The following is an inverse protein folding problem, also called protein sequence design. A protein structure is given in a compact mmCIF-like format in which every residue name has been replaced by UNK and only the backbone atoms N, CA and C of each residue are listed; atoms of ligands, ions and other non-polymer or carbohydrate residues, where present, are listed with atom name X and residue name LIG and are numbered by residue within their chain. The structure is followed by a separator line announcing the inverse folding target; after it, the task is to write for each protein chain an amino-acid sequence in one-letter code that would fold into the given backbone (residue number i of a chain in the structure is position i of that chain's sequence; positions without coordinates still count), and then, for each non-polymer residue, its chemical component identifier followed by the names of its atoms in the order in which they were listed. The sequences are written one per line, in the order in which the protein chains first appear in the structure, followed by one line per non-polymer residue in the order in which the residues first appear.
data_IF_621744313801
#
_entry.id   IF_621744313801
#
_cell.length_a   1.000
_cell.length_b   1.000
_cell.length_c   1.000
_cell.angle_alpha   90.00
_cell.angle_beta   90.00
_cell.angle_gamma   90.00
#
_symmetry.space_group_name_H-M   'P 1'
#
loop_
_entity.id
_entity.type
_entity.pdbx_description
1 polymer ?
#
# COMPACT_ATOMS: atom_id res chain seq x y z
N UNK A 1 -20.98 8.61 -1.85
CA UNK A 1 -21.29 8.02 -3.37
C UNK A 1 -19.99 7.84 -4.10
N UNK A 2 -20.36 6.36 -4.62
CA UNK A 2 -19.28 6.17 -5.25
C UNK A 2 -19.19 6.43 -6.80
N UNK A 3 -17.52 6.61 -7.13
CA UNK A 3 -17.28 7.46 -8.39
C UNK A 3 -16.11 6.78 -8.89
N UNK A 4 -16.45 5.95 -10.35
CA UNK A 4 -15.27 5.23 -11.09
C UNK A 4 -14.31 6.48 -11.01
N UNK A 5 -13.00 6.54 -11.59
CA UNK A 5 -11.96 7.11 -11.67
C UNK A 5 -10.78 6.84 -12.65
N UNK A 6 -9.87 7.53 -13.13
CA UNK A 6 -9.02 7.11 -14.11
C UNK A 6 -8.49 8.14 -13.94
N UNK A 7 -6.78 7.93 -13.73
CA UNK A 7 -5.41 8.79 -13.50
C UNK A 7 -4.65 8.18 -14.72
N UNK A 8 -4.38 9.08 -15.54
CA UNK A 8 -3.42 8.98 -16.63
C UNK A 8 -2.14 9.06 -16.05
N UNK A 9 -0.99 7.69 -16.21
CA UNK A 9 0.73 8.19 -16.23
C UNK A 9 1.20 7.66 -17.57
N UNK A 10 2.86 7.99 -17.33
CA UNK A 10 3.54 7.96 -18.52
C UNK A 10 3.53 6.21 -18.77
N UNK A 11 2.91 5.31 -18.25
CA UNK A 11 3.40 3.76 -18.35
C UNK A 11 1.82 3.08 -18.70
N UNK A 12 0.95 4.03 -18.38
CA UNK A 12 -0.53 3.64 -18.51
C UNK A 12 -1.76 4.34 -17.68
N UNK A 13 -2.83 3.86 -17.93
CA UNK A 13 -4.01 4.61 -16.86
C UNK A 13 -4.40 3.99 -15.93
N UNK A 14 -3.92 4.60 -14.56
CA UNK A 14 -4.55 4.34 -13.19
C UNK A 14 -6.05 3.90 -13.12
N UNK A 15 -6.81 2.60 -12.49
CA UNK A 15 -8.19 2.60 -12.74
C UNK A 15 -8.59 2.38 -11.23
N UNK A 16 -9.68 3.15 -10.91
CA UNK A 16 -10.20 2.95 -9.62
C UNK A 16 -11.61 3.77 -9.16
N UNK A 17 -11.48 3.65 -7.83
CA UNK A 17 -12.25 4.34 -7.20
C UNK A 17 -12.66 5.20 -6.21
N UNK A 18 -13.33 6.40 -6.24
CA UNK A 18 -13.24 7.91 -5.14
C UNK A 18 -14.74 7.49 -4.39
N UNK A 19 -14.47 7.01 -3.21
CA UNK A 19 -15.83 7.02 -2.11
C UNK A 19 -15.91 8.56 -1.41
N UNK A 20 -17.18 9.40 -2.21
CA UNK A 20 -16.94 10.62 -1.28
C UNK A 20 -18.20 10.76 -0.76
N UNK A 21 -17.89 11.21 0.48
CA UNK A 21 -19.04 11.83 1.94
C UNK A 21 -19.37 13.24 1.29
N UNK A 22 -21.09 13.07 2.25
CA UNK A 22 -21.88 13.90 1.69
C UNK A 22 -21.44 15.89 2.29
N UNK A 23 -20.07 15.64 2.62
CA UNK A 23 -19.47 16.97 3.37
C UNK A 23 -18.84 17.38 2.15
N UNK A 24 -18.82 18.92 1.92
CA UNK A 24 -18.20 19.68 0.93
C UNK A 24 -16.42 19.50 0.97
N UNK A 25 -16.02 19.63 2.59
CA UNK A 25 -14.45 19.37 3.32
C UNK A 25 -14.68 17.93 4.02
N UNK A 26 -13.73 17.35 3.35
CA UNK A 26 -13.16 16.18 3.59
C UNK A 26 -11.76 15.96 4.09
N UNK A 27 -11.79 14.68 4.64
CA UNK A 27 -10.14 14.03 4.77
C UNK A 27 -10.34 12.72 3.57
N UNK A 28 -9.27 12.90 3.04
CA UNK A 28 -8.73 11.67 2.12
C UNK A 28 -8.32 10.75 2.15
N UNK A 29 -8.49 9.62 2.09
CA UNK A 29 -7.46 8.40 2.68
C UNK A 29 -7.23 7.39 1.32
N UNK A 30 -6.12 7.20 0.64
CA UNK A 30 -5.49 6.75 -0.04
C UNK A 30 -5.24 5.28 0.23
N UNK A 31 -6.00 3.92 -0.36
CA UNK A 31 -5.97 2.96 -0.13
C UNK A 31 -5.25 1.91 -0.83
N UNK A 32 -3.88 1.34 -0.90
CA UNK A 32 -2.91 0.47 -1.15
C UNK A 32 -3.58 -0.95 -1.23
N UNK A 33 -3.36 -1.34 -2.72
CA UNK A 33 -3.51 -3.30 -2.23
C UNK A 33 -2.12 -3.58 -2.13
N UNK A 34 -2.28 -4.71 -1.73
CA UNK A 34 -0.84 -5.74 -1.30
C UNK A 34 -0.77 -6.38 -2.76
N UNK A 35 0.61 -7.14 -2.96
CA UNK A 35 1.02 -7.84 -3.83
C UNK A 35 -0.03 -8.95 -4.55
N UNK A 36 0.12 -8.95 -5.72
CA UNK A 36 -1.20 -10.06 -6.62
C UNK A 36 -2.25 -9.40 -6.05
N UNK A 37 -2.62 -8.09 -5.63
CA UNK A 37 -3.98 -7.51 -5.04
C UNK A 37 -4.71 -6.90 -5.74
N UNK A 38 -5.60 -6.05 -5.11
CA UNK A 38 -6.47 -5.07 -6.89
C UNK A 38 -7.50 -4.36 -5.70
N UNK A 39 -7.87 -2.99 -5.68
CA UNK A 39 -8.91 -2.10 -5.08
C UNK A 39 -9.79 -2.84 -4.86
N UNK A 40 -10.41 -3.92 -5.09
CA UNK A 40 -11.14 -4.30 -4.20
C UNK A 40 -11.19 -5.22 -2.81
N UNK A 41 -9.91 -5.56 -2.78
CA UNK A 41 -9.20 -6.30 -1.68
C UNK A 41 -9.85 -7.55 -1.36
N UNK A 42 -9.63 -8.44 -0.71
CA UNK A 42 -10.11 -9.87 -0.35
C UNK A 42 -11.11 -9.61 0.69
N UNK A 43 -12.70 -10.59 -0.28
CA UNK A 43 -14.04 -10.77 0.64
C UNK A 43 -14.47 -8.91 0.38
N UNK A 44 -13.80 -8.51 -0.38
CA UNK A 44 -14.27 -6.70 -1.11
C UNK A 44 -14.13 -6.08 0.56
N UNK A 45 -12.87 -6.15 1.13
CA UNK A 45 -12.79 -5.34 2.40
C UNK A 45 -12.18 -4.02 2.06
N UNK A 46 -11.69 -3.56 0.99
CA UNK A 46 -11.43 -2.40 0.86
C UNK A 46 -12.63 -1.20 0.43
N UNK A 47 -13.52 -2.39 0.05
CA UNK A 47 -15.11 -1.46 -0.75
C UNK A 47 -15.51 -1.24 0.45
N UNK A 48 -15.85 -2.22 1.26
CA UNK A 48 -16.53 -2.02 3.04
C UNK A 48 -15.93 -1.32 3.95
N UNK A 49 -14.61 -1.22 3.54
CA UNK A 49 -13.77 0.10 4.56
C UNK A 49 -13.85 1.47 3.71
N UNK A 50 -14.22 1.55 2.61
CA UNK A 50 -14.81 2.78 2.26
C UNK A 50 -15.88 3.16 2.52
N UNK A 51 -17.09 2.29 2.57
CA UNK A 51 -18.19 2.24 2.70
C UNK A 51 -18.44 3.19 4.05
N UNK A 52 -17.85 2.57 4.98
CA UNK A 52 -17.22 3.14 6.67
C UNK A 52 -16.49 3.99 6.65
N UNK A 53 -15.76 4.38 6.17
CA UNK A 53 -14.76 5.56 5.95
C UNK A 53 -15.67 6.63 5.39
N UNK A 54 -16.78 6.45 4.44
CA UNK A 54 -17.68 7.68 4.22
C UNK A 54 -18.66 8.02 4.62
N UNK A 55 -19.13 7.01 5.78
CA UNK A 55 -19.95 7.02 6.85
C UNK A 55 -19.61 7.84 8.29
N UNK A 56 -18.45 8.10 8.22
CA UNK A 56 -17.27 8.70 9.32
C UNK A 56 -17.30 10.09 8.44
N UNK A 57 -17.69 10.34 7.70
CA UNK A 57 -16.97 11.86 6.79
C UNK A 57 -16.02 11.99 6.35
N UNK A 58 -15.05 10.67 5.92
CA UNK A 58 -13.55 10.61 5.09
C UNK A 58 -13.77 10.01 4.01
N UNK A 59 -13.24 10.94 2.64
CA UNK A 59 -13.30 9.81 1.30
C UNK A 59 -11.99 9.30 1.26
N UNK A 60 -12.36 8.50 0.25
CA UNK A 60 -11.20 7.47 0.10
C UNK A 60 -10.97 7.04 -1.36
N UNK A 61 -10.08 7.14 -1.76
CA UNK A 61 -9.48 6.46 -3.25
C UNK A 61 -9.07 5.20 -3.03
N UNK A 62 -9.20 3.96 -3.40
CA UNK A 62 -8.33 2.74 -4.27
C UNK A 62 -8.58 2.45 -5.27
N UNK A 63 -7.07 2.50 -5.99
CA UNK A 63 -6.85 2.23 -7.00
C UNK A 63 -6.37 0.72 -7.22
N UNK A 64 -6.29 0.24 -8.38
CA UNK A 64 -5.42 -0.73 -9.01
C UNK A 64 -4.18 -0.39 -9.37
N UNK A 65 -2.67 -1.14 -8.97
CA UNK A 65 -2.02 -0.08 -9.36
C UNK A 65 -1.55 -1.04 -11.31
N UNK A 66 -0.28 -0.34 -11.36
CA UNK A 66 -0.71 -1.36 -12.91
C UNK A 66 0.06 -2.27 -13.19
N UNK A 67 -0.26 -2.56 -14.56
CA UNK A 67 -0.09 -4.57 -14.13
C UNK A 67 -1.43 -5.70 -13.41
N UNK A 68 -1.76 -4.62 -12.45
CA UNK A 68 -2.78 -5.23 -11.62
C UNK A 68 -4.54 -5.04 -11.95
N UNK A 69 -5.31 -5.55 -11.84
CA UNK A 69 -6.81 -5.91 -11.67
C UNK A 69 -7.43 -5.03 -13.21
N UNK A 70 -8.10 -3.88 -13.19
CA UNK A 70 -8.15 -3.22 -14.24
C UNK A 70 -7.45 -1.98 -14.65
N UNK A 71 -6.28 -1.60 -14.17
CA UNK A 71 -5.76 -0.89 -14.40
C UNK A 71 -4.20 -1.30 -15.76
N UNK A 72 -3.90 -0.44 -16.58
CA UNK A 72 -3.13 -0.89 -17.83
C UNK A 72 -1.62 -1.56 -17.66
N UNK A 73 -0.84 -2.22 -18.53
CA UNK A 73 0.13 -2.79 -18.13
C UNK A 73 -0.19 -4.17 -18.08
N UNK A 74 1.22 -5.30 -17.68
CA UNK A 74 0.91 -6.23 -17.09
C UNK A 74 1.48 -6.54 -16.25
N UNK A 75 1.48 -7.34 -14.88
CA UNK A 75 1.65 -7.53 -14.06
C UNK A 75 3.10 -8.30 -13.67
N UNK A 76 3.72 -8.79 -15.06
CA UNK A 76 4.95 -9.23 -15.05
C UNK A 76 6.16 -8.09 -15.32
N UNK A 77 5.51 -7.10 -15.72
CA UNK A 77 6.13 -6.10 -16.06
C UNK A 77 6.51 -4.79 -14.69
N UNK A 78 5.54 -5.32 -13.62
CA UNK A 78 5.49 -4.71 -12.11
C UNK A 78 7.17 -4.29 -11.52
N UNK A 79 7.04 -3.19 -11.14
CA UNK A 79 8.33 -2.74 -9.87
C UNK A 79 7.90 -2.55 -8.59
N UNK A 80 8.47 -2.62 -7.48
CA UNK A 80 8.14 -1.89 -6.63
C UNK A 80 8.11 -0.49 -6.89
N UNK A 81 9.26 0.11 -7.48
CA UNK A 81 9.47 1.50 -7.29
C UNK A 81 8.37 2.38 -9.02
N UNK A 82 7.65 0.78 -9.42
CA UNK A 82 6.25 2.02 -10.07
C UNK A 82 5.19 1.14 -9.21
N UNK A 83 5.01 0.86 -8.32
CA UNK A 83 3.88 0.93 -7.88
C UNK A 83 3.99 2.47 -6.89
N UNK A 84 5.34 2.16 -6.28
CA UNK A 84 5.74 3.53 -5.44
C UNK A 84 5.46 4.96 -6.34
N UNK A 85 5.75 5.01 -7.61
CA UNK A 85 5.22 5.85 -8.34
C UNK A 85 3.86 6.25 -8.84
N UNK A 86 2.89 5.46 -8.65
CA UNK A 86 1.86 5.05 -8.51
C UNK A 86 1.08 5.77 -7.76
N UNK A 87 1.76 5.50 -6.65
CA UNK A 87 1.24 5.87 -5.44
C UNK A 87 1.42 7.46 -4.78
N UNK A 88 2.23 7.66 -5.45
CA UNK A 88 2.64 9.06 -5.99
C UNK A 88 2.07 10.47 -6.90
N UNK A 89 1.65 9.18 -8.04
CA UNK A 89 0.24 10.04 -8.93
C UNK A 89 -0.88 10.03 -7.69
N UNK A 90 -1.06 8.82 -7.54
CA UNK A 90 -2.65 8.77 -6.57
C UNK A 90 -2.80 10.11 -5.80
N UNK A 91 -1.57 10.11 -5.37
CA UNK A 91 -1.41 11.38 -3.93
C UNK A 91 -1.32 13.05 -4.62
N UNK A 92 -0.60 12.95 -5.65
CA UNK A 92 -1.06 14.27 -6.39
C UNK A 92 -2.20 14.46 -6.95
N UNK A 93 -2.70 13.53 -7.71
CA UNK A 93 -3.50 13.89 -7.98
C UNK A 93 -5.42 14.37 -6.71
N UNK A 94 -4.64 13.68 -5.93
CA UNK A 94 -5.53 14.11 -4.67
C UNK A 94 -5.25 15.96 -3.78
N UNK A 95 -4.45 15.80 -4.50
CA UNK A 95 -3.81 16.79 -3.60
C UNK A 95 -4.33 18.65 -4.39
N UNK A 96 -5.18 17.77 -5.79
CA UNK A 96 -5.47 18.83 -6.77
C UNK A 96 -6.76 19.33 -6.21
N UNK A 97 -7.47 18.39 -5.58
CA UNK A 97 -8.75 18.35 -4.88
C UNK A 97 -8.89 19.79 -3.72
N UNK A 98 -9.59 20.55 -4.01
CA UNK A 98 -10.13 21.85 -3.52
C UNK A 98 -10.47 21.58 -2.43
N UNK A 99 -11.48 20.28 -2.53
CA UNK A 99 -12.04 20.00 -0.84
C UNK A 99 -11.57 18.98 -0.23
N UNK A 100 -10.39 18.30 -0.40
CA UNK A 100 -9.73 17.99 0.66
C UNK A 100 -9.03 18.54 1.36
N UNK A 101 -8.82 18.24 2.73
CA UNK A 101 -8.37 19.00 4.22
C UNK A 101 -7.10 18.40 4.77
N UNK A 102 -7.43 16.96 4.39
CA UNK A 102 -6.01 16.62 5.34
C UNK A 102 -5.81 14.90 4.35
N UNK A 103 -4.88 14.48 4.18
CA UNK A 103 -4.19 13.16 3.89
C UNK A 103 -4.18 11.71 4.50
N UNK A 104 -4.91 10.96 4.45
CA UNK A 104 -4.44 9.78 5.19
C UNK A 104 -3.70 8.45 4.15
N UNK A 105 -3.22 7.89 4.50
CA UNK A 105 -2.73 6.67 3.88
C UNK A 105 -3.41 5.20 4.64
N UNK A 106 -3.32 4.54 4.07
CA UNK A 106 -4.09 2.94 4.30
C UNK A 106 -3.07 1.96 3.38
N UNK A 107 -2.04 1.11 3.53
CA UNK A 107 -1.67 -0.06 2.80
C UNK A 107 -2.01 -1.24 3.66
N UNK A 108 -1.87 -2.45 3.05
CA UNK A 108 -2.46 -3.50 3.29
C UNK A 108 -1.14 -4.46 3.19
N UNK A 109 -0.08 -5.38 3.71
CA UNK A 109 0.94 -6.22 2.87
C UNK A 109 1.90 -5.15 2.16
N UNK A 110 2.27 -5.59 1.38
CA UNK A 110 2.83 -4.72 0.21
C UNK A 110 2.97 -3.22 0.14
N UNK A 111 1.33 -2.69 -0.30
CA UNK A 111 0.74 -1.76 -0.27
C UNK A 111 1.43 -1.19 0.99
N UNK A 112 1.47 -1.81 2.35
CA UNK A 112 2.06 -1.36 3.87
C UNK A 112 3.55 -0.53 3.14
N UNK A 113 4.48 -1.48 2.60
CA UNK A 113 5.92 -0.79 2.67
C UNK A 113 5.66 0.35 1.64
N UNK A 114 4.43 0.60 0.37
CA UNK A 114 5.04 1.17 -0.42
C UNK A 114 3.74 2.57 0.11
N UNK A 115 2.98 2.46 1.47
CA UNK A 115 2.13 3.91 2.29
C UNK A 115 3.43 4.29 3.21
N UNK A 116 4.19 3.44 3.79
CA UNK A 116 5.50 3.58 4.38
C UNK A 116 6.67 4.36 3.52
N UNK A 117 7.04 4.13 2.54
CA UNK A 117 7.99 4.71 1.44
C UNK A 117 7.16 6.25 1.11
N UNK A 118 6.36 6.12 0.95
CA UNK A 118 5.25 7.24 0.74
C UNK A 118 5.31 8.48 1.89
N UNK A 119 5.43 7.95 3.01
CA UNK A 119 5.35 8.81 3.39
C UNK A 119 6.21 9.42 4.29
N UNK A 120 6.90 8.26 3.84
CA UNK A 120 8.52 9.35 4.43
C UNK A 120 9.05 10.23 3.23
N UNK A 121 8.64 10.09 1.58
CA UNK A 121 8.80 10.74 0.91
C UNK A 121 7.69 12.40 1.52
N UNK A 122 6.57 12.46 1.59
CA UNK A 122 5.59 13.56 1.90
C UNK A 122 5.10 13.47 3.50
N UNK A 123 6.45 13.52 4.21
CA UNK A 123 6.13 13.48 6.05
C UNK A 123 5.08 14.61 5.89
N UNK A 124 4.85 15.81 6.03
CA UNK A 124 4.38 17.08 5.84
C UNK A 124 2.87 16.97 5.64
N UNK A 125 2.63 16.35 4.53
CA UNK A 125 1.39 16.30 3.78
C UNK A 125 0.63 14.88 4.26
N UNK A 126 1.32 13.78 4.49
CA UNK A 126 0.38 13.09 5.16
C UNK A 126 0.43 12.55 6.79
N UNK A 127 -1.31 13.00 6.83
CA UNK A 127 -1.34 13.63 8.34
C UNK A 127 -1.41 11.99 8.94
N UNK A 128 -2.16 10.87 8.55
CA UNK A 128 -2.01 9.71 9.45
C UNK A 128 -2.01 8.43 8.35
N UNK A 129 -1.31 7.59 9.27
CA UNK A 129 -0.91 6.33 8.57
C UNK A 129 -1.53 5.13 8.91
N UNK A 130 -1.91 3.75 8.17
CA UNK A 130 -2.35 2.99 8.73
C UNK A 130 -1.41 1.83 8.13
N UNK A 131 -0.73 0.76 8.79
CA UNK A 131 0.19 -0.26 8.17
C UNK A 131 -1.14 -1.28 8.54
N UNK A 132 -1.36 -1.93 7.36
CA UNK A 132 -2.06 -3.25 7.32
C UNK A 132 -1.20 -4.51 7.09
N UNK A 133 -0.72 -5.71 8.27
CA UNK A 133 0.58 -6.47 7.89
C UNK A 133 1.67 -6.02 7.09
N UNK A 134 1.84 -4.99 7.50
CA UNK A 134 2.84 -4.60 6.39
C UNK A 134 3.94 -5.45 6.02
N UNK A 135 4.47 -5.80 4.57
CA UNK A 135 5.45 -6.64 4.43
C UNK A 135 6.89 -6.44 4.46
N UNK A 136 7.16 -5.53 5.59
CA UNK A 136 8.74 -5.16 5.54
C UNK A 136 9.49 -6.47 5.60
N UNK A 137 9.16 -7.79 5.56
CA UNK A 137 10.16 -8.64 4.73
C UNK A 137 10.25 -9.73 3.51
N UNK A 138 9.68 -8.55 2.67
CA UNK A 138 9.97 -8.73 1.40
C UNK A 138 11.28 -9.10 0.67
N UNK A 139 12.74 -8.18 0.94
CA UNK A 139 14.11 -8.93 0.65
C UNK A 139 14.38 -10.08 1.08
N UNK A 140 13.73 -10.49 2.42
CA UNK A 140 14.29 -12.13 3.15
C UNK A 140 13.36 -12.76 2.60
N UNK A 141 11.80 -12.84 2.09
CA UNK A 141 11.53 -13.95 1.49
C UNK A 141 11.74 -13.79 -0.19
N UNK A 142 12.30 -12.75 -0.89
CA UNK A 142 12.58 -12.84 -1.71
C UNK A 142 14.11 -13.66 -1.79
N UNK A 143 14.99 -13.10 -1.05
CA UNK A 143 16.17 -14.03 -0.65
C UNK A 143 16.00 -15.48 -0.83
N UNK A 144 14.61 -15.64 0.16
CA UNK A 144 14.48 -17.18 0.24
C UNK A 144 14.04 -18.13 -0.63
N UNK A 145 13.24 -17.58 -1.53
CA UNK A 145 12.85 -18.06 -2.82
C UNK A 145 13.69 -17.91 -4.52
N UNK A 146 14.99 -16.75 -3.89
CA UNK A 146 15.89 -16.73 -5.50
C UNK A 146 17.30 -17.48 -4.57
N UNK A 147 17.30 -17.81 -3.38
CA UNK A 147 18.60 -18.74 -3.42
C UNK A 147 17.89 -20.32 -3.79
N UNK A 148 16.49 -20.85 -4.06
CA UNK A 148 16.39 -22.02 -4.09
C UNK A 148 16.21 -22.55 -5.56
N UNK A 149 16.13 -21.52 -6.62
CA UNK A 149 16.08 -21.73 -8.13
C UNK A 149 17.67 -21.46 -8.60
N UNK A 150 17.53 -21.45 -9.51
CA UNK A 150 18.84 -20.92 -10.96
C UNK A 150 18.09 -19.62 -10.94
N UNK A 151 18.74 -18.25 -11.32
CA UNK A 151 18.10 -17.07 -12.43
C UNK A 151 17.37 -16.89 -13.30
N UNK A 152 16.66 -16.65 -13.01
CA UNK A 152 15.70 -16.84 -14.30
C UNK A 152 15.11 -15.44 -14.53
N UNK A 153 15.04 -14.64 -16.22
CA UNK A 153 13.90 -13.74 -15.96
C UNK A 153 12.57 -13.63 -15.44
N UNK A 154 12.63 -14.54 -15.51
CA UNK A 154 10.43 -14.82 -14.41
C UNK A 154 11.06 -16.12 -13.46
N UNK A 155 9.97 -15.70 -12.34
CA UNK A 155 9.54 -16.98 -11.37
C UNK A 155 7.99 -16.84 -11.06
N UNK A 156 7.83 -18.01 -11.04
CA UNK A 156 6.26 -18.29 -11.17
C UNK A 156 6.27 -18.53 -9.83
N UNK A 157 4.73 -17.65 -9.10
CA UNK A 157 4.50 -17.46 -7.58
C UNK A 157 2.59 -17.89 -7.73
N UNK A 158 2.65 -19.02 -7.42
CA UNK A 158 1.42 -19.45 -8.09
C UNK A 158 0.58 -19.15 -8.66
N UNK A 159 0.92 -18.86 -10.11
CA UNK A 159 0.48 -18.67 -11.62
C UNK A 159 0.57 -16.72 -11.82
N UNK A 160 1.15 -15.96 -10.40
CA UNK A 160 1.55 -14.92 -11.38
C UNK A 160 3.40 -15.04 -12.08
N UNK A 161 3.52 -14.43 -12.83
CA UNK A 161 4.73 -14.18 -13.42
C UNK A 161 5.24 -12.99 -12.63
N UNK A 162 6.94 -13.89 -12.24
CA UNK A 162 7.23 -11.74 -11.21
C UNK A 162 9.03 -12.26 -12.27
N UNK A 163 9.25 -10.52 -12.47
CA UNK A 163 10.28 -10.65 -13.22
C UNK A 163 11.49 -10.37 -12.25
N UNK A 164 13.03 -10.81 -12.81
CA UNK A 164 14.06 -10.56 -12.06
C UNK A 164 14.04 -9.13 -11.81
N UNK A 165 13.80 -8.09 -12.67
CA UNK A 165 13.69 -6.56 -12.13
C UNK A 165 12.94 -6.26 -10.70
N UNK A 166 11.65 -6.93 -10.79
CA UNK A 166 11.04 -6.75 -9.99
C UNK A 166 12.08 -7.54 -8.42
N UNK A 167 12.62 -8.97 -8.09
CA UNK A 167 12.88 -9.16 -7.26
C UNK A 167 14.62 -8.13 -7.23
N UNK A 168 14.85 -7.84 -8.40
CA UNK A 168 16.67 -6.38 -8.18
C UNK A 168 16.16 -5.63 -7.46
N UNK A 169 15.10 -4.78 -7.36
CA UNK A 169 14.51 -3.69 -7.04
C UNK A 169 13.77 -3.74 -5.54
N UNK A 170 13.58 -5.14 -5.23
CA UNK A 170 13.20 -5.40 -3.84
C UNK A 170 14.50 -5.78 -2.66
N UNK A 171 15.50 -6.15 -3.53
CA UNK A 171 16.63 -7.24 -2.79
C UNK A 171 17.44 -5.55 -2.44
N UNK A 172 17.44 -4.36 -3.25
CA UNK A 172 18.18 -3.30 -3.23
C UNK A 172 17.36 -2.41 -1.46
N UNK A 173 16.02 -2.86 -1.12
CA UNK A 173 15.60 -2.63 -0.38
C UNK A 173 15.63 -2.46 1.40
N UNK A 174 15.70 -1.33 2.06
CA UNK A 174 15.99 -1.70 3.67
C UNK A 174 14.59 -0.34 4.21
N UNK A 175 13.34 -1.04 4.16
CA UNK A 175 12.25 -0.82 4.82
C UNK A 175 12.11 0.00 6.12
N UNK A 176 13.14 -0.37 6.69
CA UNK A 176 13.57 -0.09 8.12
C UNK A 176 14.43 1.63 8.35
N UNK A 177 14.83 2.01 7.17
CA UNK A 177 15.83 2.82 7.00
C UNK A 177 14.87 4.27 7.26
N UNK A 178 15.69 5.14 7.70
CA UNK A 178 14.84 6.59 7.80
C UNK A 178 13.41 6.70 8.34
N UNK A 179 12.85 5.60 9.26
CA UNK A 179 11.70 5.89 9.94
C UNK A 179 11.04 7.00 10.43
N UNK A 180 12.32 8.27 10.83
CA UNK A 180 12.52 9.09 12.01
C UNK A 180 11.90 10.10 10.91
N UNK A 181 12.20 10.02 9.58
CA UNK A 181 11.45 10.69 8.32
C UNK A 181 9.99 11.29 8.96
N UNK A 182 9.34 10.47 8.83
CA UNK A 182 7.68 10.32 9.14
C UNK A 182 7.71 10.72 10.64
N UNK A 183 6.96 11.45 10.90
CA UNK A 183 6.50 11.66 12.80
C UNK A 183 5.16 12.15 13.39
N UNK A 184 4.48 11.83 11.97
CA UNK A 184 3.01 11.75 12.47
C UNK A 184 2.22 10.29 12.81
N UNK A 185 0.73 10.78 13.08
CA UNK A 185 0.25 9.56 13.56
C UNK A 185 -0.03 8.29 12.91
N UNK A 186 0.73 6.83 13.20
CA UNK A 186 0.54 5.67 13.27
C UNK A 186 -0.30 5.23 13.91
N UNK A 187 -0.67 3.74 13.13
CA UNK A 187 -1.58 2.53 13.31
C UNK A 187 -1.18 1.57 12.54
N UNK A 188 -0.45 0.57 13.65
CA UNK A 188 -0.36 -0.60 12.72
C UNK A 188 -1.05 -1.89 13.33
N UNK A 189 -2.04 -2.66 12.10
CA UNK A 189 -2.90 -3.80 12.40
C UNK A 189 -2.39 -5.06 12.19
N UNK A 190 -2.04 -6.01 12.95
CA UNK A 190 -1.52 -7.20 12.67
C UNK A 190 -2.35 -8.67 13.59
N UNK A 191 -2.39 -9.63 12.41
CA UNK A 191 -3.02 -10.86 12.91
C UNK A 191 -1.76 -11.98 13.75
N UNK A 192 -1.78 -12.13 14.75
CA UNK A 192 -0.86 -12.73 15.29
C UNK A 192 -0.46 -14.09 14.86
N UNK A 193 -1.37 -14.92 14.08
CA UNK A 193 -1.02 -15.91 13.36
C UNK A 193 -1.08 -15.87 11.76
N UNK A 194 -0.39 -14.79 11.50
CA UNK A 194 0.11 -14.16 10.08
C UNK A 194 0.88 -15.12 9.66
N UNK A 195 1.01 -15.91 8.68
CA UNK A 195 1.99 -17.10 7.99
C UNK A 195 2.15 -16.40 6.79
N UNK A 196 2.10 -15.65 6.20
CA UNK A 196 2.58 -14.31 5.00
C UNK A 196 3.58 -13.67 5.64
N UNK A 197 3.14 -13.04 6.32
CA UNK A 197 3.89 -11.77 6.83
C UNK A 197 4.22 -11.77 8.39
N UNK A 198 4.81 -12.31 8.77
CA UNK A 198 5.05 -12.96 10.52
C UNK A 198 4.92 -11.18 11.07
N UNK A 199 4.36 -11.72 12.07
CA UNK A 199 3.53 -10.58 13.79
C UNK A 199 4.80 -10.05 14.11
N UNK A 200 6.35 -10.62 14.14
CA UNK A 200 7.38 -9.80 14.48
C UNK A 200 7.58 -9.06 13.50
N UNK A 201 7.25 -8.76 12.03
CA UNK A 201 7.69 -7.93 10.94
C UNK A 201 7.25 -6.65 11.39
N UNK A 202 5.95 -6.14 12.24
CA UNK A 202 5.15 -5.19 12.92
C UNK A 202 5.91 -4.85 14.18
N UNK A 203 6.14 -6.38 14.57
CA UNK A 203 6.83 -5.22 15.90
C UNK A 203 8.39 -5.09 15.86
N UNK A 204 9.10 -5.39 15.23
CA UNK A 204 10.36 -4.64 14.91
C UNK A 204 10.26 -3.22 14.21
N UNK A 205 9.11 -3.33 13.16
CA UNK A 205 9.01 -1.69 13.23
C UNK A 205 8.47 -0.94 14.61
N UNK A 206 7.31 -1.37 14.65
CA UNK A 206 7.43 -0.63 15.87
C UNK A 206 7.96 -0.04 17.19
N UNK A 207 9.31 -0.64 17.10
CA UNK A 207 10.20 -0.93 18.22
C UNK A 207 10.91 0.55 17.55
N UNK A 208 11.34 0.74 16.69
CA UNK A 208 12.05 1.42 15.67
C UNK A 208 11.28 2.89 15.50
N UNK A 209 9.83 2.83 15.33
CA UNK A 209 9.59 3.71 15.23
C UNK A 209 9.01 4.38 16.56
N UNK A 210 9.37 5.91 16.61
CA UNK A 210 9.41 6.82 17.91
C UNK A 210 8.21 7.66 18.61
N UNK A 211 7.43 7.76 17.51
CA UNK A 211 6.56 9.02 18.74
C UNK A 211 4.85 8.31 17.72
N UNK A 212 3.75 9.22 18.87
CA UNK A 212 2.17 8.69 18.64
C UNK A 212 2.22 7.64 18.06
N UNK A 213 2.19 6.21 17.78
CA UNK A 213 1.87 4.89 17.57
C UNK A 213 0.88 4.31 18.14
N UNK A 214 -0.02 3.50 18.01
CA UNK A 214 -0.96 2.74 18.14
C UNK A 214 -0.68 1.51 17.68
N UNK A 215 -0.79 0.05 18.43
CA UNK A 215 -0.68 -1.17 17.55
C UNK A 215 -1.97 -1.71 17.88
N UNK A 216 -2.37 -1.90 16.94
CA UNK A 216 -3.98 -3.60 17.48
C UNK A 216 -3.22 -4.48 16.57
N UNK A 217 -2.99 -5.18 17.76
CA UNK A 217 -2.64 -6.72 17.10
C UNK A 217 -4.35 -7.57 17.37
N UNK A 218 -4.58 -8.38 16.57
CA UNK A 218 -5.67 -9.72 16.75
C UNK A 218 -5.59 -10.74 16.63
N UNK A 219 -6.26 -11.67 17.51
CA UNK A 219 -5.74 -13.61 17.10
C UNK A 219 -6.23 -13.87 16.31
N UNK A 220 -5.35 -13.99 15.46
CA UNK A 220 -5.95 -14.37 13.89
C UNK A 220 -4.92 -13.93 12.90
N UNK A 221 -4.90 -14.95 11.67
CA UNK A 221 -4.55 -14.89 10.50
C UNK A 221 -4.99 -13.43 10.33
N UNK A 222 -4.66 -12.65 8.76
CA UNK A 222 -5.46 -11.51 8.22
C UNK A 222 -5.62 -11.91 6.64
#
# INVERSE_FOLDING_TARGET
MQHYCEIPTPKGTLRGFFHKPNQDKHPVCLIFHGFTGQKTGTKFSYVQLSRMLEAKGIASFRFDFLGSGESDGNFVDMTFQDELSCARVILEECLKMENCTEIYVLGHSMGGAIASELAKLYPDVIKKMVLWAPAFNLPDALHYLTGQVERAKTYDHGGYEISDDFVEDILKRDFYQELDTYQNNLLVIHGTKDTTVPYEISNKYMKLFHKGTKFAAFSGSI
#
